data_IF_257353723165
#
_entry.id   IF_257353723165
#
_cell.length_a   1.000
_cell.length_b   1.000
_cell.length_c   1.000
_cell.angle_alpha   90.00
_cell.angle_beta   90.00
_cell.angle_gamma   90.00
#
_symmetry.space_group_name_H-M   'P 1'
#
loop_
_entity.id
_entity.type
_entity.pdbx_description
1 polymer ?
#
# COMPACT_ATOMS: atom_id res chain seq x y z
N UNK A 1 -5.22 -13.85 6.94
CA UNK A 1 -6.02 -13.65 5.62
C UNK A 1 -5.23 -12.82 4.41
N UNK A 2 -4.33 -13.08 4.08
CA UNK A 2 -3.72 -11.89 3.32
C UNK A 2 -4.31 -12.31 1.73
N UNK A 3 -4.56 -13.11 0.88
CA UNK A 3 -5.65 -13.18 0.37
C UNK A 3 -7.02 -12.64 0.05
N UNK A 4 -7.58 -12.20 1.35
CA UNK A 4 -9.00 -11.67 1.25
C UNK A 4 -8.63 -10.23 0.77
N UNK A 5 -7.36 -9.24 1.82
CA UNK A 5 -7.31 -7.72 0.92
C UNK A 5 -6.86 -8.04 -0.11
N UNK A 6 -6.25 -8.71 -1.03
CA UNK A 6 -5.51 -8.77 -1.88
C UNK A 6 -6.90 -8.55 -3.13
N UNK A 7 -7.80 -9.69 -2.96
CA UNK A 7 -8.76 -9.67 -4.00
C UNK A 7 -9.55 -8.14 -3.56
N UNK A 8 -9.88 -8.19 -2.43
CA UNK A 8 -11.22 -7.12 -2.23
C UNK A 8 -10.40 -6.01 -2.33
N UNK A 9 -8.94 -5.34 -2.18
CA UNK A 9 -8.36 -4.10 -3.23
C UNK A 9 -8.34 -4.03 -4.80
N UNK A 10 -8.18 -5.53 -5.59
CA UNK A 10 -7.98 -5.41 -6.78
C UNK A 10 -9.71 -5.14 -7.65
N UNK A 11 -10.68 -5.42 -6.66
CA UNK A 11 -12.05 -5.31 -6.81
C UNK A 11 -12.24 -4.14 -6.73
N UNK A 12 -11.58 -3.22 -5.68
CA UNK A 12 -12.08 -1.64 -5.74
C UNK A 12 -11.43 -1.19 -6.86
N UNK A 13 -10.24 -1.21 -7.37
CA UNK A 13 -9.78 -0.67 -8.42
C UNK A 13 -10.18 -0.64 -9.54
N UNK A 14 -11.01 -2.21 -9.82
CA UNK A 14 -11.76 -2.32 -10.54
C UNK A 14 -13.50 -1.96 -10.89
N UNK A 15 -13.50 -1.22 -10.17
CA UNK A 15 -15.07 -0.27 -9.17
C UNK A 15 -14.88 1.05 -9.85
N UNK A 16 -12.84 1.73 -9.62
CA UNK A 16 -12.87 3.23 -9.67
C UNK A 16 -12.81 3.12 -11.30
N UNK A 17 -11.96 1.90 -11.78
CA UNK A 17 -11.92 1.69 -13.37
C UNK A 17 -13.24 1.73 -13.73
N UNK A 18 -14.65 1.31 -13.96
CA UNK A 18 -15.75 0.75 -14.29
C UNK A 18 -16.77 1.47 -13.97
N UNK A 19 -16.96 1.95 -12.70
CA UNK A 19 -17.84 2.29 -11.95
C UNK A 19 -18.25 4.02 -12.32
N UNK A 20 -19.27 4.24 -11.87
CA UNK A 20 -19.89 5.32 -11.89
C UNK A 20 -19.14 6.22 -10.85
N UNK A 21 -19.61 7.99 -10.55
CA UNK A 21 -18.36 8.82 -10.04
C UNK A 21 -19.61 8.46 -8.46
N UNK A 22 -20.49 8.19 -8.33
CA UNK A 22 -21.13 7.78 -6.55
C UNK A 22 -20.17 6.45 -6.42
N UNK A 23 -19.98 5.41 -7.15
CA UNK A 23 -19.16 4.25 -6.77
C UNK A 23 -17.91 4.52 -6.60
N UNK A 24 -17.21 5.24 -7.76
CA UNK A 24 -16.13 5.83 -7.42
C UNK A 24 -15.57 6.98 -6.13
N UNK A 25 -16.49 7.52 -5.68
CA UNK A 25 -16.28 8.20 -4.55
C UNK A 25 -16.65 7.65 -3.19
N UNK A 26 -17.39 6.43 -3.11
CA UNK A 26 -17.18 5.62 -2.13
C UNK A 26 -16.34 4.23 -2.13
N UNK A 27 -15.51 4.19 -3.19
CA UNK A 27 -14.49 3.47 -3.15
C UNK A 27 -13.37 4.33 -2.74
N UNK A 28 -13.37 5.55 -3.19
CA UNK A 28 -11.99 6.68 -2.53
C UNK A 28 -11.72 6.41 -1.43
N UNK A 29 -12.97 6.95 -0.30
CA UNK A 29 -13.16 6.78 1.05
C UNK A 29 -12.92 5.41 1.60
N UNK A 30 -13.06 4.35 1.13
CA UNK A 30 -13.14 2.69 1.37
C UNK A 30 -11.48 3.05 1.24
N UNK A 31 -10.50 2.97 0.43
CA UNK A 31 -9.48 2.70 0.53
C UNK A 31 -8.84 3.94 1.27
N UNK A 32 -8.86 5.00 1.92
CA UNK A 32 -8.63 6.22 2.36
C UNK A 32 -8.47 5.12 4.18
N UNK A 33 -9.72 4.68 4.04
CA UNK A 33 -9.81 3.83 5.50
C UNK A 33 -9.03 2.52 5.87
N UNK A 34 -8.83 2.11 4.63
CA UNK A 34 -8.05 0.88 4.83
C UNK A 34 -6.97 1.41 4.74
N UNK A 35 -6.13 2.17 4.52
CA UNK A 35 -4.87 3.06 4.22
C UNK A 35 -4.62 3.43 5.87
N UNK A 36 -5.79 4.30 6.45
CA UNK A 36 -6.15 4.87 7.91
C UNK A 36 -5.91 3.69 9.08
N UNK A 37 -5.66 2.33 8.51
CA UNK A 37 -6.12 1.30 9.56
C UNK A 37 -4.88 -0.09 9.08
N UNK A 38 -4.28 0.00 8.25
CA UNK A 38 -2.98 -0.80 7.35
C UNK A 38 -2.60 -0.55 8.65
N UNK A 39 -1.66 -1.42 9.29
CA UNK A 39 -0.94 -1.11 10.22
C UNK A 39 0.70 -2.05 9.85
N UNK A 40 0.74 -2.39 8.96
CA UNK A 40 1.93 -3.08 8.22
C UNK A 40 2.17 -1.90 7.29
N UNK A 41 3.22 -1.28 7.81
CA UNK A 41 3.91 -0.16 6.65
C UNK A 41 3.93 -0.29 5.23
N UNK A 42 4.68 -1.72 4.84
CA UNK A 42 5.02 -1.94 3.71
C UNK A 42 4.01 -2.41 2.54
N UNK A 43 2.96 -3.09 3.47
CA UNK A 43 1.27 -2.70 2.94
C UNK A 43 0.68 -1.49 2.34
N UNK A 44 1.41 -0.67 3.36
CA UNK A 44 0.36 0.39 3.02
C UNK A 44 1.09 1.26 2.22
N UNK A 45 2.19 1.36 2.49
CA UNK A 45 2.99 1.85 1.06
C UNK A 45 3.01 1.13 -0.32
N UNK A 46 2.80 0.07 -0.44
CA UNK A 46 2.33 -0.77 -1.55
C UNK A 46 1.07 -0.26 -2.07
N UNK A 47 0.00 0.26 -1.17
CA UNK A 47 -1.44 0.51 -1.88
C UNK A 47 -1.87 1.80 -1.76
N UNK A 48 -0.53 2.71 -1.33
CA UNK A 48 -0.22 4.38 -1.74
C UNK A 48 0.32 4.58 -3.13
N UNK A 49 1.36 3.76 -3.08
CA UNK A 49 2.02 3.85 -5.00
C UNK A 49 1.24 3.57 -5.68
N UNK A 50 0.06 2.17 -5.50
CA UNK A 50 -0.78 1.71 -6.23
C UNK A 50 -1.60 2.66 -6.70
N UNK A 51 -2.43 3.44 -5.63
CA UNK A 51 -2.92 4.74 -5.83
C UNK A 51 -2.33 5.80 -6.83
N UNK A 52 -1.32 6.21 -6.42
CA UNK A 52 -0.70 7.23 -7.29
C UNK A 52 -0.91 6.80 -8.67
N UNK A 53 0.12 5.59 -9.23
CA UNK A 53 0.58 5.01 -10.46
C UNK A 53 -1.07 5.02 -10.97
N UNK A 54 -2.07 4.56 -10.64
CA UNK A 54 -3.16 4.01 -11.05
C UNK A 54 -4.13 5.30 -11.18
N UNK A 55 -4.05 5.90 -10.25
CA UNK A 55 -5.10 7.15 -10.46
C UNK A 55 -4.44 8.24 -10.58
N UNK A 56 -3.63 8.74 -10.15
CA UNK A 56 -2.99 10.11 -10.07
C UNK A 56 -2.47 10.28 -11.31
N UNK A 57 -1.59 9.37 -11.86
CA UNK A 57 -0.53 9.33 -13.35
C UNK A 57 -1.88 9.05 -14.07
N UNK A 58 -3.02 8.12 -14.15
CA UNK A 58 -3.55 7.80 -15.24
C UNK A 58 -4.27 8.61 -16.42
N UNK A 59 -3.82 7.80 -17.63
CA UNK A 59 -4.62 8.83 -18.72
C UNK A 59 -5.61 9.11 -19.05
N UNK A 60 -6.84 8.64 -17.96
CA UNK A 60 -7.82 8.54 -17.86
C UNK A 60 -8.32 9.99 -17.20
N UNK A 61 -8.94 10.99 -17.42
CA UNK A 61 -8.79 12.00 -16.78
C UNK A 61 -10.37 11.70 -15.84
N UNK A 62 -11.21 11.09 -16.08
CA UNK A 62 -12.42 10.89 -14.91
C UNK A 62 -11.50 9.89 -13.78
N UNK A 63 -10.40 9.42 -13.86
CA UNK A 63 -9.89 8.45 -13.01
C UNK A 63 -8.57 9.18 -11.98
N UNK A 64 -8.14 10.55 -12.69
CA UNK A 64 -7.27 11.59 -12.16
C UNK A 64 -7.88 12.22 -11.13
N UNK A 65 -9.78 12.38 -11.51
CA UNK A 65 -10.67 13.08 -11.47
C UNK A 65 -10.99 12.39 -9.94
N UNK A 66 -11.00 10.71 -9.62
CA UNK A 66 -11.19 10.62 -8.94
C UNK A 66 -10.16 10.47 -7.75
N UNK A 67 -8.85 10.61 -8.16
CA UNK A 67 -7.78 10.98 -7.03
C UNK A 67 -7.69 12.02 -6.81
N UNK A 68 -8.45 13.13 -6.70
CA UNK A 68 -8.44 14.19 -5.99
C UNK A 68 -9.75 14.18 -5.38
N UNK A 69 -10.19 13.41 -5.41
CA UNK A 69 -11.41 12.95 -4.38
C UNK A 69 -11.23 12.08 -3.87
N UNK A 70 -10.03 10.87 -4.09
CA UNK A 70 -9.37 10.26 -2.83
C UNK A 70 -8.54 11.10 -1.75
N UNK A 71 -7.77 12.36 -2.70
CA UNK A 71 -6.83 13.07 -1.72
C UNK A 71 -8.04 14.12 -0.74
N UNK A 72 -8.72 14.65 -1.36
CA UNK A 72 -9.91 15.28 -0.26
C UNK A 72 -10.20 14.07 1.39
N UNK A 73 -10.48 12.58 0.23
CA UNK A 73 -11.21 12.18 1.22
C UNK A 73 -10.09 12.06 2.47
N UNK A 74 -8.59 12.19 2.26
CA UNK A 74 -7.42 11.81 3.25
C UNK A 74 -7.25 12.68 4.22
N UNK A 75 -8.12 14.37 4.07
CA UNK A 75 -8.02 15.23 4.66
C UNK A 75 -8.47 15.09 6.14
N UNK A 76 -8.32 14.94 7.17
CA UNK A 76 -8.60 14.37 8.15
C UNK A 76 -9.28 13.07 8.50
N UNK A 77 -8.31 11.85 8.10
CA UNK A 77 -8.75 10.74 8.10
C UNK A 77 -7.01 9.77 7.86
N UNK A 78 -6.39 10.67 7.33
CA UNK A 78 -5.01 10.42 7.24
C UNK A 78 -4.02 11.72 7.96
N UNK A 79 -2.67 11.31 9.13
CA UNK A 79 -1.67 12.54 9.53
C UNK A 79 -1.67 12.97 8.27
N UNK A 80 -1.36 14.43 8.70
CA UNK A 80 -1.14 15.30 7.76
C UNK A 80 0.53 14.82 7.14
N UNK A 81 1.33 14.42 7.99
CA UNK A 81 2.57 14.18 7.19
C UNK A 81 2.81 12.53 6.68
N UNK A 82 2.03 12.31 6.88
CA UNK A 82 1.46 10.75 5.62
C UNK A 82 1.20 11.76 4.24
N UNK A 83 0.04 12.26 4.66
CA UNK A 83 -0.58 12.78 3.40
C UNK A 83 0.30 13.77 2.52
N UNK A 84 1.03 14.44 3.38
CA UNK A 84 2.25 15.30 2.51
C UNK A 84 3.30 14.85 1.30
N UNK A 85 3.74 13.68 2.48
CA UNK A 85 5.22 12.89 1.93
C UNK A 85 4.40 11.79 0.74
N UNK A 86 3.05 11.57 0.85
CA UNK A 86 2.66 10.01 -0.36
C UNK A 86 2.29 10.54 -1.36
N UNK A 87 1.05 11.41 -1.17
CA UNK A 87 -0.16 11.81 -1.89
C UNK A 87 -0.27 13.25 -2.79
N UNK A 88 1.11 14.41 -1.61
CA UNK A 88 0.26 15.89 -1.81
C UNK A 88 1.43 15.92 -3.17
N UNK A 89 2.63 15.89 -3.89
CA UNK A 89 3.36 15.93 -5.33
C UNK A 89 1.97 16.19 -6.67
N UNK A 90 1.49 14.41 -5.88
CA UNK A 90 1.08 14.34 -7.43
C UNK A 90 -0.31 15.08 -7.14
N UNK A 91 -1.17 15.39 -6.26
CA UNK A 91 -1.96 15.73 -5.66
C UNK A 91 -1.82 17.45 -6.40
N UNK A 92 -0.94 18.27 -6.40
CA UNK A 92 -0.37 19.97 -6.59
C UNK A 92 -0.53 19.54 -8.17
N UNK A 93 -0.04 18.43 -8.54
CA UNK A 93 -0.07 18.47 -10.02
C UNK A 93 -1.13 18.79 -10.88
N UNK A 94 -2.42 18.31 -10.22
CA UNK A 94 -4.10 18.20 -10.73
C UNK A 94 -4.40 19.72 -10.84
N UNK A 95 -3.72 20.48 -10.10
CA UNK A 95 -3.70 21.42 -10.60
C UNK A 95 -3.21 22.91 -11.69
N UNK A 96 -2.74 21.99 -12.20
CA UNK A 96 -1.99 22.13 -14.03
C UNK A 96 -2.71 21.17 -15.02
N UNK A 97 -3.59 20.52 -14.17
CA UNK A 97 -4.10 19.38 -15.62
C UNK A 97 -4.50 19.84 -16.46
N UNK A 98 -4.46 18.99 -17.99
CA UNK A 98 -5.09 19.68 -18.97
C UNK A 98 -6.22 19.45 -19.19
N UNK A 99 -7.00 19.03 -18.20
CA UNK A 99 -8.49 19.13 -18.42
C UNK A 99 -9.14 19.85 -17.35
N UNK A 100 -9.93 20.89 -17.64
CA UNK A 100 -10.46 21.45 -16.83
C UNK A 100 -11.47 20.63 -15.59
N UNK A 101 -12.46 19.96 -15.96
CA UNK A 101 -12.88 19.45 -15.22
C UNK A 101 -11.52 18.66 -13.89
N UNK A 102 -10.80 18.14 -13.84
CA UNK A 102 -9.91 17.71 -13.17
C UNK A 102 -9.69 18.90 -12.08
N UNK A 103 -9.08 20.28 -12.99
CA UNK A 103 -8.43 21.38 -12.47
C UNK A 103 -9.82 22.18 -11.72
N UNK A 104 -10.68 22.20 -12.08
CA UNK A 104 -12.00 22.58 -11.09
C UNK A 104 -12.45 21.66 -10.07
N UNK A 105 -12.08 20.24 -10.01
CA UNK A 105 -12.19 19.47 -9.00
C UNK A 105 -11.11 19.45 -7.86
N UNK A 106 -9.98 19.70 -8.17
CA UNK A 106 -8.87 20.39 -7.32
C UNK A 106 -9.55 21.51 -6.36
N UNK A 107 -9.78 22.50 -7.68
CA UNK A 107 -10.00 23.76 -6.59
C UNK A 107 -11.39 23.58 -5.84
N UNK A 108 -12.52 22.84 -5.97
CA UNK A 108 -13.45 22.56 -5.15
C UNK A 108 -12.44 21.69 -3.91
N UNK A 109 -11.64 20.58 -3.32
CA UNK A 109 -11.05 20.00 -2.80
C UNK A 109 -10.13 20.94 -1.88
N UNK A 110 -9.69 21.94 -2.25
CA UNK A 110 -9.08 23.03 -1.00
C UNK A 110 -10.01 23.54 -0.41
N UNK A 111 -11.56 22.84 -0.45
CA UNK A 111 -11.94 23.75 0.65
C UNK A 111 -11.70 22.81 2.24
N UNK A 112 -11.35 21.46 1.75
CA UNK A 112 -11.03 20.32 3.03
C UNK A 112 -9.00 20.42 3.01
N UNK A 113 -8.72 20.48 1.41
CA UNK A 113 -7.17 20.10 1.69
C UNK A 113 -6.34 21.45 2.30
N UNK A 114 -6.73 22.79 2.06
CA UNK A 114 -6.03 23.96 2.34
C UNK A 114 -5.89 24.20 3.89
N UNK A 115 -6.66 24.43 4.75
CA UNK A 115 -6.98 24.24 5.93
C UNK A 115 -6.43 23.10 6.69
N UNK A 116 -6.28 21.61 6.42
CA UNK A 116 -5.64 20.62 6.20
C UNK A 116 -3.96 21.02 6.36
N UNK A 117 -3.91 21.66 5.76
CA UNK A 117 -2.06 21.30 5.57
C UNK A 117 -1.21 23.50 5.42
N UNK A 118 -2.85 23.85 5.86
CA UNK A 118 -1.95 25.21 5.85
C UNK A 118 -0.74 25.87 7.20
N UNK A 119 -0.95 24.71 8.19
CA UNK A 119 -0.04 24.54 8.95
C UNK A 119 1.20 24.52 8.70
N UNK A 120 1.72 23.57 7.62
CA UNK A 120 2.89 23.54 6.81
C UNK A 120 3.34 24.68 6.01
N UNK A 121 3.93 26.00 6.51
CA UNK A 121 4.24 27.17 5.73
C UNK A 121 4.38 27.05 4.28
N UNK A 122 5.61 26.24 3.79
CA UNK A 122 6.35 25.88 2.51
C UNK A 122 4.99 25.72 1.32
N UNK A 123 4.13 25.07 1.98
CA UNK A 123 2.84 23.83 1.50
C UNK A 123 1.69 25.23 1.22
N UNK A 124 1.39 25.62 2.58
CA UNK A 124 0.34 26.74 2.37
C UNK A 124 0.92 27.71 1.32
N UNK A 125 2.05 28.66 1.17
CA UNK A 125 2.31 29.27 0.17
C UNK A 125 2.42 28.67 -1.18
N UNK A 126 2.42 26.98 -1.87
CA UNK A 126 2.61 26.96 -2.85
C UNK A 126 1.07 26.50 -3.08
N UNK A 127 0.28 26.17 -1.87
CA UNK A 127 -1.08 26.49 -2.94
C UNK A 127 -1.84 27.86 -2.83
N UNK A 128 -1.60 28.66 -2.18
CA UNK A 128 -1.95 30.05 -2.28
C UNK A 128 -1.51 30.77 -3.65
N UNK A 129 -0.30 29.74 -4.42
CA UNK A 129 0.41 30.35 -5.85
C UNK A 129 -0.88 29.60 -6.59
N UNK A 130 -0.90 28.24 -6.55
CA UNK A 130 -1.93 27.38 -7.25
C UNK A 130 -3.33 28.18 -7.34
N UNK A 131 -3.73 28.80 -6.16
CA UNK A 131 -5.30 29.52 -5.96
C UNK A 131 -5.31 30.37 -6.73
N UNK A 132 -4.32 31.35 -6.70
CA UNK A 132 -4.07 32.37 -7.77
C UNK A 132 -4.32 32.43 -8.98
N UNK A 133 -3.35 31.06 -9.30
CA UNK A 133 -3.20 31.02 -10.65
C UNK A 133 -4.55 30.35 -11.32
N UNK A 134 -5.43 29.17 -10.50
CA UNK A 134 -6.33 28.66 -10.99
C UNK A 134 -7.70 30.43 -11.25
N UNK A 135 -7.22 30.80 -10.53
CA UNK A 135 -8.85 32.35 -10.31
C UNK A 135 -8.26 32.89 -11.90
N UNK A 136 -7.34 32.88 -12.58
CA UNK A 136 -7.06 33.11 -13.89
C UNK A 136 -6.68 32.06 -15.10
N UNK A 137 -7.81 31.00 -14.70
CA UNK A 137 -7.74 29.66 -15.51
C UNK A 137 -8.22 30.30 -16.67
N UNK A 138 -7.81 29.84 -17.61
CA UNK A 138 -8.88 30.17 -18.85
C UNK A 138 -10.24 29.57 -19.17
N UNK A 139 -10.33 28.94 -18.43
CA UNK A 139 -11.76 28.15 -18.82
C UNK A 139 -12.16 28.19 -17.46
N UNK A 140 -13.75 29.36 -17.58
CA UNK A 140 -14.26 29.99 -17.13
C UNK A 140 -15.00 29.10 -15.63
N UNK A 141 -15.11 28.17 -16.29
CA UNK A 141 -16.39 27.35 -14.89
C UNK A 141 -15.28 26.84 -13.57
N UNK A 142 -13.34 27.20 -14.43
CA UNK A 142 -12.66 26.63 -13.37
C UNK A 142 -12.03 27.90 -12.43
N UNK A 143 -12.35 29.29 -13.20
CA UNK A 143 -11.99 30.36 -12.46
C UNK A 143 -13.33 30.39 -11.34
N UNK A 144 -14.26 30.38 -11.76
CA UNK A 144 -15.14 30.45 -10.61
C UNK A 144 -15.09 29.96 -9.89
N UNK A 145 -15.22 28.33 -10.28
CA UNK A 145 -14.98 27.26 -9.08
C UNK A 145 -14.16 27.63 -7.87
N UNK A 146 -12.93 28.39 -7.95
CA UNK A 146 -11.39 28.70 -7.60
C UNK A 146 -11.99 29.78 -6.55
N UNK A 147 -12.55 31.16 -7.36
CA UNK A 147 -13.10 31.72 -6.63
C UNK A 147 -14.41 32.29 -5.32
N UNK A 148 -15.31 31.10 -6.10
CA UNK A 148 -16.04 30.68 -4.65
C UNK A 148 -15.52 29.55 -3.45
N UNK A 149 -14.44 28.75 -4.25
CA UNK A 149 -13.58 28.26 -3.11
C UNK A 149 -12.78 29.30 -2.28
N UNK A 150 -12.09 29.93 -2.61
CA UNK A 150 -11.30 31.15 -2.29
C UNK A 150 -12.32 32.38 -1.01
N UNK A 151 -13.72 32.18 -1.57
CA UNK A 151 -14.62 33.21 -0.90
C UNK A 151 -15.11 31.96 0.05
N UNK A 152 -15.11 30.96 0.24
CA UNK A 152 -16.06 30.24 1.02
C UNK A 152 -14.72 29.57 2.37
N UNK A 153 -13.16 29.46 2.02
CA UNK A 153 -12.45 29.37 2.85
C UNK A 153 -12.04 30.58 3.60
N UNK A 154 -12.28 31.95 3.18
CA UNK A 154 -12.24 32.76 3.94
C UNK A 154 -13.13 33.14 4.79
N UNK A 155 -14.06 33.09 4.46
CA UNK A 155 -15.68 33.15 5.57
C UNK A 155 -15.25 31.85 6.38
N UNK A 156 -15.00 30.53 6.06
CA UNK A 156 -15.35 29.61 7.07
C UNK A 156 -13.47 29.08 7.80
N UNK A 157 -12.73 29.96 7.98
CA UNK A 157 -11.29 29.75 8.13
C UNK A 157 -11.60 29.42 9.59
N UNK A 158 -11.70 30.15 10.49
CA UNK A 158 -12.77 30.18 11.93
C UNK A 158 -12.89 28.53 12.44
N UNK A 159 -13.59 28.27 11.78
CA UNK A 159 -14.41 26.67 11.68
C UNK A 159 -13.37 25.79 11.37
N UNK A 160 -12.86 25.51 10.12
CA UNK A 160 -12.21 24.54 9.37
C UNK A 160 -10.81 24.09 9.84
N UNK A 161 -9.97 25.44 10.38
CA UNK A 161 -8.22 25.45 11.07
C UNK A 161 -8.57 24.43 12.12
N UNK A 162 -9.96 24.74 13.49
CA UNK A 162 -9.66 24.29 14.52
C UNK A 162 -10.33 22.98 14.08
N UNK A 163 -10.98 22.60 13.12
CA UNK A 163 -11.59 20.98 13.17
C UNK A 163 -10.45 20.40 12.64
N UNK A 164 -10.20 21.30 11.75
CA UNK A 164 -8.90 19.88 10.94
C UNK A 164 -7.68 19.54 12.23
N UNK A 165 -7.26 20.56 13.15
CA UNK A 165 -6.63 20.48 14.47
C UNK A 165 -7.15 19.61 14.81
N UNK A 166 -8.21 19.52 14.98
CA UNK A 166 -9.06 18.00 16.15
C UNK A 166 -9.05 16.59 15.32
N UNK A 167 -9.10 16.47 13.97
CA UNK A 167 -9.40 15.78 13.11
C UNK A 167 -7.40 14.82 13.11
N UNK A 168 -6.52 15.77 13.29
CA UNK A 168 -5.41 15.88 13.33
C UNK A 168 -4.32 15.25 14.59
N UNK A 169 -5.16 15.19 15.83
CA UNK A 169 -4.63 14.73 16.92
C UNK A 169 -5.42 13.14 16.96
N UNK A 170 -6.66 12.89 16.45
CA UNK A 170 -7.29 12.05 16.28
C UNK A 170 -6.38 10.81 15.18
N UNK A 171 -6.18 11.43 14.55
CA UNK A 171 -5.34 10.65 13.39
C UNK A 171 -3.91 10.55 13.99
N UNK A 172 -3.13 11.17 14.58
CA UNK A 172 -1.54 11.08 15.27
C UNK A 172 -2.16 9.90 16.51
N UNK A 173 -3.16 10.08 16.88
CA UNK A 173 -3.05 8.59 17.93
C UNK A 173 -3.54 7.40 17.22
N UNK A 174 -4.56 7.02 16.08
CA UNK A 174 -4.73 6.25 15.05
C UNK A 174 -3.12 5.71 14.88
N UNK A 175 -2.56 6.57 14.14
CA UNK A 175 -0.93 5.73 13.66
C UNK A 175 -0.18 5.71 15.21
N UNK A 176 -0.27 5.76 15.64
CA UNK A 176 -0.07 5.91 17.52
C UNK A 176 0.03 4.78 17.68
N UNK A 177 -1.59 4.50 17.84
CA UNK A 177 -2.08 2.75 18.02
C UNK A 177 -1.52 1.71 16.87
N UNK A 178 -1.47 1.78 15.71
CA UNK A 178 -0.68 1.06 14.89
C UNK A 178 0.54 0.56 14.99
N UNK A 179 1.04 1.68 15.42
CA UNK A 179 2.45 1.49 15.49
C UNK A 179 3.01 0.30 16.25
N UNK A 180 2.36 0.90 17.59
CA UNK A 180 2.30 -0.42 18.47
C UNK A 180 1.94 -1.85 18.27
N UNK A 181 1.06 -1.35 17.60
CA UNK A 181 0.47 -3.10 17.15
C UNK A 181 1.81 -3.84 16.23
N UNK A 182 2.19 -2.82 15.08
CA UNK A 182 2.83 -3.25 14.39
C UNK A 182 4.41 -3.83 15.28
N UNK A 183 5.03 -2.53 16.03
CA UNK A 183 6.52 -3.44 17.06
C UNK A 183 5.65 -4.51 17.68
N UNK A 184 4.79 -4.59 18.17
CA UNK A 184 4.37 -6.38 19.06
C UNK A 184 4.56 -7.37 17.48
N UNK A 185 3.72 -7.16 16.85
CA UNK A 185 3.91 -8.52 15.55
C UNK A 185 5.78 -8.29 15.22
N UNK A 186 6.21 -7.51 15.08
CA UNK A 186 7.36 -7.46 15.09
C UNK A 186 8.29 -8.22 15.71
N UNK A 187 7.94 -8.09 16.93
CA UNK A 187 9.10 -8.62 18.44
C UNK A 187 8.38 -10.12 18.42
N UNK A 188 7.14 -10.13 18.34
CA UNK A 188 6.89 -11.77 18.22
C UNK A 188 7.19 -12.59 17.10
N UNK A 189 7.27 -11.97 15.69
CA UNK A 189 7.83 -12.73 14.46
C UNK A 189 9.28 -12.92 14.55
N UNK A 190 10.38 -11.73 15.61
CA UNK A 190 11.38 -11.91 15.93
C UNK A 190 11.73 -13.33 17.04
N UNK A 191 10.80 -13.16 17.94
CA UNK A 191 10.71 -14.10 18.74
C UNK A 191 10.49 -15.78 18.25
N UNK A 192 9.93 -16.21 17.29
CA UNK A 192 9.39 -16.94 16.43
C UNK A 192 10.22 -17.48 15.95
N UNK A 193 11.77 -16.76 15.01
CA UNK A 193 12.68 -17.09 14.47
C UNK A 193 13.31 -17.75 15.39
N UNK A 194 14.08 -16.66 16.34
CA UNK A 194 14.60 -17.20 17.09
C UNK A 194 14.45 -18.41 18.08
N UNK A 195 13.09 -18.69 18.06
CA UNK A 195 13.14 -20.13 19.09
C UNK A 195 13.08 -21.00 17.56
N UNK A 196 12.67 -20.66 16.50
CA UNK A 196 13.04 -21.71 15.39
C UNK A 196 14.81 -21.67 15.08
N UNK A 197 15.63 -20.94 15.46
CA UNK A 197 16.99 -21.13 14.77
C UNK A 197 17.43 -21.88 16.18
N UNK A 198 16.90 -21.47 17.88
CA UNK A 198 17.47 -22.50 19.04
C UNK A 198 16.79 -23.90 18.06
N UNK A 199 15.89 -23.99 17.89
CA UNK A 199 15.16 -25.48 18.13
C UNK A 199 16.00 -26.11 16.90
N UNK A 200 16.32 -25.36 16.09
CA UNK A 200 17.42 -25.98 14.83
C UNK A 200 18.20 -26.65 15.52
N UNK A 201 19.11 -25.69 16.13
CA UNK A 201 20.75 -25.84 16.77
C UNK A 201 20.50 -27.34 17.54
N UNK A 202 19.55 -26.91 18.76
CA UNK A 202 19.49 -28.18 19.74
C UNK A 202 19.06 -29.37 18.48
N UNK A 203 18.19 -29.15 17.83
CA UNK A 203 17.54 -30.69 16.82
C UNK A 203 19.58 -31.17 16.35
N UNK A 204 20.41 -29.93 15.71
CA UNK A 204 21.74 -30.15 14.66
C UNK A 204 22.82 -30.74 16.41
N UNK A 205 22.93 -30.17 17.72
CA UNK A 205 23.76 -30.69 18.29
C UNK A 205 23.46 -32.26 18.81
N UNK A 206 22.03 -32.90 19.15
CA UNK A 206 21.26 -33.90 19.07
C UNK A 206 21.54 -35.17 17.97
N UNK A 207 22.01 -34.58 16.50
CA UNK A 207 22.10 -35.44 15.87
C UNK A 207 23.75 -35.92 15.59
N UNK A 208 24.55 -34.74 16.15
CA UNK A 208 25.76 -34.57 16.16
C UNK A 208 26.32 -35.40 17.70
N UNK A 209 25.39 -35.59 18.92
CA UNK A 209 25.64 -36.75 19.91
C UNK A 209 25.57 -38.27 19.81
N UNK A 210 24.37 -38.16 19.02
CA UNK A 210 24.18 -39.41 17.97
C UNK A 210 25.17 -40.17 17.48
N UNK A 211 26.10 -39.43 16.61
CA UNK A 211 26.83 -39.87 15.52
C UNK A 211 27.99 -40.43 16.34
N UNK A 212 27.96 -39.59 17.85
CA UNK A 212 29.50 -40.05 18.54
C UNK A 212 29.33 -41.29 19.24
N UNK A 213 27.85 -42.14 19.75
CA UNK A 213 27.66 -42.85 20.11
C UNK A 213 27.47 -44.27 19.76
N UNK A 214 27.71 -44.23 18.19
CA UNK A 214 27.44 -45.23 17.65
C UNK A 214 29.10 -46.21 16.36
N UNK A 215 30.25 -44.82 17.78
CA UNK A 215 31.55 -45.58 17.57
C UNK A 215 32.30 -46.53 18.28
N UNK A 216 31.34 -47.11 19.15
CA UNK A 216 31.97 -48.53 20.01
C UNK A 216 31.07 -49.88 20.11
N UNK A 217 31.45 -50.56 18.84
CA UNK A 217 31.16 -51.76 18.98
C UNK A 217 31.98 -52.28 17.41
N UNK A 218 32.60 -53.58 17.92
CA UNK A 218 32.75 -54.36 16.90
C UNK A 218 33.88 -54.30 16.14
N UNK A 219 35.08 -54.56 16.82
CA UNK A 219 36.46 -55.34 15.73
C UNK A 219 36.76 -56.72 16.07
N UNK A 220 35.75 -57.85 14.56
CA UNK A 220 36.31 -58.87 14.67
C UNK A 220 36.58 -58.97 13.30
N UNK A 221 38.06 -59.64 12.69
CA UNK A 221 38.12 -60.11 11.31
C UNK A 221 37.23 -61.31 10.58
N UNK A 222 36.71 -60.82 9.42
CA UNK A 222 36.54 -62.21 8.72
C UNK A 222 37.42 -62.06 7.45
N UNK A 223 38.64 -62.92 7.39
CA UNK A 223 39.94 -63.55 6.04
C UNK A 223 38.82 -64.07 5.19
N UNK A 224 38.23 -63.95 3.80
CA UNK A 224 38.40 -64.95 2.81
C UNK A 224 37.85 -64.08 1.55
N UNK A 225 38.77 -64.13 0.07
CA UNK A 225 38.48 -64.85 -1.19
C UNK A 225 37.79 -64.77 -1.71
N UNK A 226 37.24 -64.72 -2.55
CA UNK A 226 37.85 -63.99 -4.07
C UNK A 226 37.10 -64.27 -5.12
N UNK A 227 37.06 -63.71 -6.04
CA UNK A 227 36.64 -63.41 -7.72
C UNK A 227 35.32 -62.22 -8.05
N UNK A 228 36.41 -61.28 -8.84
CA UNK A 228 36.10 -61.29 -10.04
C UNK A 228 35.20 -61.59 -10.91
N UNK A 229 34.36 -60.31 -11.44
CA UNK A 229 34.92 -59.73 -12.82
C UNK A 229 33.77 -58.10 -12.69
N UNK A 230 34.39 -57.44 -13.82
CA UNK A 230 34.09 -56.40 -14.92
C UNK A 230 32.65 -56.30 -14.89
N UNK A 231 31.90 -55.29 -15.22
CA UNK A 231 32.75 -54.11 -15.43
C UNK A 231 30.95 -52.85 -15.54
N UNK A 232 30.99 -51.44 -15.69
CA UNK A 232 30.43 -50.65 -16.08
C UNK A 232 28.87 -50.54 -16.91
N UNK A 233 27.83 -49.68 -16.65
CA UNK A 233 28.31 -48.64 -16.18
C UNK A 233 26.87 -47.84 -16.19
N UNK A 234 26.52 -46.60 -15.52
CA UNK A 234 26.81 -45.10 -15.87
C UNK A 234 25.19 -44.87 -16.49
N UNK A 235 24.19 -44.21 -15.75
CA UNK A 235 23.29 -43.24 -15.96
C UNK A 235 22.36 -42.93 -16.78
N UNK A 236 21.56 -42.04 -15.87
CA UNK A 236 20.57 -41.10 -16.48
C UNK A 236 18.68 -41.11 -16.50
N UNK A 237 18.39 -40.95 -15.91
CA UNK A 237 17.02 -39.72 -15.87
C UNK A 237 16.00 -40.31 -16.92
N UNK A 238 14.61 -39.88 -16.28
CA UNK A 238 13.88 -38.77 -16.86
C UNK A 238 12.38 -39.26 -17.10
N UNK A 239 11.68 -38.16 -17.00
CA UNK A 239 10.12 -38.43 -17.42
C UNK A 239 9.04 -38.74 -16.72
N UNK A 240 8.28 -38.58 -15.77
CA UNK A 240 7.25 -37.64 -16.39
C UNK A 240 6.13 -37.92 -17.58
N UNK A 241 5.04 -38.40 -16.37
CA UNK A 241 3.77 -37.55 -17.20
C UNK A 241 2.85 -37.88 -18.62
N UNK A 242 1.84 -38.66 -18.54
CA UNK A 242 0.61 -38.50 -19.52
C UNK A 242 -0.64 -38.99 -18.97
N UNK A 243 -1.44 -38.31 -19.08
CA UNK A 243 -2.59 -38.09 -19.44
C UNK A 243 -3.68 -37.13 -19.07
N UNK A 244 -3.41 -36.39 -20.45
CA UNK A 244 -4.38 -35.20 -21.15
C UNK A 244 -5.67 -36.61 -21.27
N UNK A 245 -6.64 -36.52 -20.68
CA UNK A 245 -8.06 -36.55 -21.84
C UNK A 245 -9.26 -35.63 -21.74
N UNK A 246 -9.64 -35.56 -23.41
CA UNK A 246 -10.25 -34.51 -23.54
C UNK A 246 -11.62 -35.18 -23.49
N UNK A 247 -12.75 -33.96 -23.49
CA UNK A 247 -14.19 -33.47 -24.56
C UNK A 247 -15.69 -34.59 -23.12
N UNK A 248 -16.65 -34.10 -23.27
CA UNK A 248 -17.46 -33.20 -24.58
C UNK A 248 -18.57 -32.60 -23.98
N UNK A 249 -19.00 -31.59 -24.43
CA UNK A 249 -20.03 -31.07 -24.84
C UNK A 249 -21.08 -31.97 -24.84
N UNK A 250 -22.63 -31.23 -23.96
CA UNK A 250 -23.61 -30.75 -24.69
C UNK A 250 -24.24 -29.33 -23.98
#
# INVERSE_FOLDING_TARGET
MPELQDNFIATLFKYLQNGNNHLRNAVCKCIVTILAHQYDPEKRAALAKQVNEELGESRAFQIRRSFVTLCRSCAGVLTKDYFLDTFYTHFLAMGNDRVAQVRMEFAKALLDLKPFVETVQDKDFELMEMIDRLKNDPDQDVADATENTDVVLLQERKILSPKFVALEEESQERERLLNERWVKEEEERKRRQEEEEENKFDFTSYLLDKKTATKKTSKQNFKNRGGGVSSSGAMKNGGLGSRQLKSQNQ
#
